data_IF_321889058173
#
_entry.id   IF_321889058173
#
_cell.length_a   1.000
_cell.length_b   1.000
_cell.length_c   1.000
_cell.angle_alpha   90.00
_cell.angle_beta   90.00
_cell.angle_gamma   90.00
#
_symmetry.space_group_name_H-M   'P 1'
#
loop_
_entity.id
_entity.type
_entity.pdbx_description
1 polymer ?
#
# COMPACT_ATOMS: atom_id res chain seq x y z
N UNK A 1 22.36 37.86 0.87
CA UNK A 1 21.33 38.81 1.30
C UNK A 1 20.59 39.17 0.37
N UNK A 2 19.29 39.04 0.00
CA UNK A 2 18.22 39.09 -0.69
C UNK A 2 17.04 39.43 -0.03
N UNK A 3 16.60 40.49 0.42
CA UNK A 3 15.06 40.80 0.99
C UNK A 3 13.74 40.27 0.30
N UNK A 4 13.65 39.60 1.25
CA UNK A 4 12.21 39.00 0.53
C UNK A 4 11.08 40.52 0.89
N UNK A 5 10.32 40.65 0.34
CA UNK A 5 8.93 41.83 0.03
C UNK A 5 7.65 40.69 0.73
N UNK A 6 7.10 40.71 1.36
CA UNK A 6 5.82 40.24 1.78
C UNK A 6 5.18 41.71 1.17
N UNK A 7 3.71 41.14 0.23
CA UNK A 7 3.14 41.52 -0.22
C UNK A 7 1.29 41.12 -0.26
N UNK A 8 0.84 41.05 1.22
CA UNK A 8 -0.59 40.48 1.32
C UNK A 8 -1.53 41.42 0.00
N UNK A 9 -2.49 40.59 -0.65
CA UNK A 9 -4.14 41.29 -0.37
C UNK A 9 -4.49 39.99 -1.50
N UNK A 10 -5.57 38.99 -1.24
CA UNK A 10 -6.92 38.90 -2.08
C UNK A 10 -6.79 38.30 -3.21
N UNK A 11 -7.82 36.96 -3.26
CA UNK A 11 -8.55 36.27 -4.15
C UNK A 11 -7.54 35.71 -5.54
N UNK A 12 -7.43 34.24 -5.37
CA UNK A 12 -8.08 33.90 -6.51
C UNK A 12 -6.42 34.05 -7.33
N UNK A 13 -5.35 33.34 -7.01
CA UNK A 13 -4.12 32.77 -7.59
C UNK A 13 -3.62 31.99 -6.96
N UNK A 14 -3.01 31.17 -7.35
CA UNK A 14 -2.55 29.61 -7.02
C UNK A 14 -0.84 30.17 -6.85
N UNK A 15 -0.54 30.61 -6.01
CA UNK A 15 0.83 30.90 -5.97
C UNK A 15 1.68 30.08 -5.92
N UNK A 16 2.36 30.14 -6.85
CA UNK A 16 3.66 28.99 -6.79
C UNK A 16 4.70 29.55 -6.07
N UNK A 17 4.92 29.23 -5.06
CA UNK A 17 5.78 29.85 -3.69
C UNK A 17 6.95 28.95 -3.97
N UNK A 18 8.37 29.28 -4.61
CA UNK A 18 9.38 28.86 -4.95
C UNK A 18 10.00 28.50 -3.93
N UNK A 19 9.81 28.23 -3.00
CA UNK A 19 10.56 27.87 -1.80
C UNK A 19 11.75 26.59 -1.97
N UNK A 20 13.00 27.17 -1.73
CA UNK A 20 14.15 26.73 -1.95
C UNK A 20 14.23 26.30 -0.60
N UNK A 21 14.07 25.14 -0.01
CA UNK A 21 13.67 24.60 1.28
C UNK A 21 13.40 22.92 1.08
N UNK A 22 13.72 22.50 1.96
CA UNK A 22 13.41 20.84 1.52
C UNK A 22 12.01 20.54 1.70
N UNK A 23 11.66 20.58 1.05
CA UNK A 23 9.90 20.33 0.39
C UNK A 23 9.59 18.30 1.09
N UNK A 24 8.53 18.40 2.08
CA UNK A 24 8.20 17.08 2.22
C UNK A 24 6.96 16.64 1.31
N UNK A 25 7.06 16.00 0.40
CA UNK A 25 6.30 15.78 -0.91
C UNK A 25 5.67 14.23 -0.66
N UNK A 26 4.33 14.39 -1.16
CA UNK A 26 3.33 13.64 -1.16
C UNK A 26 2.68 13.22 -2.46
N UNK A 27 2.68 11.67 -2.85
CA UNK A 27 2.04 11.03 -3.92
C UNK A 27 0.58 10.28 -3.53
N UNK A 28 -0.46 10.51 -3.89
CA UNK A 28 -2.00 9.92 -3.48
C UNK A 28 -2.12 9.18 -4.55
N UNK A 29 -2.14 7.37 -4.05
CA UNK A 29 -2.46 6.71 -5.01
C UNK A 29 -4.14 5.91 -4.60
N UNK A 30 -4.77 6.52 -5.30
CA UNK A 30 -6.27 5.78 -4.39
C UNK A 30 -7.63 6.33 -5.32
N UNK A 31 -8.35 5.27 -5.76
CA UNK A 31 -9.60 5.49 -6.34
C UNK A 31 -10.43 6.30 -5.84
N UNK A 32 -10.64 6.58 -4.56
CA UNK A 32 -11.49 6.97 -3.83
C UNK A 32 -11.16 8.77 -3.76
N UNK A 33 -12.11 9.54 -4.90
CA UNK A 33 -11.53 11.12 -5.01
C UNK A 33 -11.76 11.72 -3.70
N UNK A 34 -13.26 11.64 -3.02
CA UNK A 34 -13.23 12.23 -2.17
C UNK A 34 -12.00 12.16 -1.24
N UNK A 35 -11.20 10.97 -0.77
CA UNK A 35 -10.99 10.50 0.08
C UNK A 35 -9.42 11.15 0.10
N UNK A 36 -8.81 10.97 -1.16
CA UNK A 36 -7.83 11.93 -1.47
C UNK A 36 -7.95 13.17 -1.26
N UNK A 37 -9.00 14.19 -1.57
CA UNK A 37 -9.31 15.35 -1.17
C UNK A 37 -9.28 16.29 0.28
N UNK A 38 -9.93 14.52 1.31
CA UNK A 38 -10.07 14.89 2.79
C UNK A 38 -8.72 14.70 3.60
N UNK A 39 -7.30 13.96 2.32
CA UNK A 39 -6.28 13.64 3.06
C UNK A 39 -5.62 15.01 2.55
N UNK A 40 -6.08 15.37 1.21
CA UNK A 40 -5.03 16.65 0.63
C UNK A 40 -5.48 17.81 1.73
N UNK A 41 -6.69 17.82 1.98
CA UNK A 41 -7.04 19.00 2.97
C UNK A 41 -6.07 19.05 4.44
N UNK A 42 -6.67 17.68 4.98
CA UNK A 42 -5.88 17.58 6.30
C UNK A 42 -4.43 17.60 6.18
N UNK A 43 -3.77 17.26 5.41
CA UNK A 43 -2.23 17.32 5.19
C UNK A 43 -1.90 19.23 5.10
N UNK A 44 -2.63 19.65 4.29
CA UNK A 44 -2.14 21.58 4.27
C UNK A 44 -2.43 22.02 5.61
N UNK A 45 -3.55 21.51 6.22
CA UNK A 45 -4.07 22.04 7.37
C UNK A 45 -3.28 21.83 8.97
N UNK A 46 -2.61 20.74 8.52
CA UNK A 46 -1.89 20.06 9.69
C UNK A 46 -0.27 19.29 9.65
N UNK A 47 0.06 20.24 8.60
CA UNK A 47 1.61 19.51 8.27
C UNK A 47 2.27 20.22 7.74
N UNK A 48 3.57 20.30 7.24
CA UNK A 48 4.36 20.73 6.04
C UNK A 48 4.46 19.87 4.90
N UNK A 49 3.49 18.72 4.64
CA UNK A 49 3.49 17.92 3.76
C UNK A 49 2.66 18.67 2.67
N UNK A 50 3.10 18.19 1.53
CA UNK A 50 2.40 19.04 -0.02
C UNK A 50 2.51 17.89 -1.03
N UNK A 51 0.86 17.72 -1.22
CA UNK A 51 0.59 16.71 -2.29
C UNK A 51 0.79 17.10 -3.84
N UNK A 52 1.83 16.73 -4.23
CA UNK A 52 2.27 17.11 -5.63
C UNK A 52 1.88 16.11 -6.73
N UNK A 53 0.78 14.67 -6.52
CA UNK A 53 0.89 14.23 -7.40
C UNK A 53 -0.57 13.20 -6.54
N UNK A 54 -1.43 13.29 -7.39
CA UNK A 54 -2.82 11.80 -7.35
C UNK A 54 -2.66 10.87 -8.57
N UNK A 55 -2.97 9.70 -7.88
CA UNK A 55 -3.56 9.03 -8.91
C UNK A 55 -4.63 7.87 -9.12
N UNK A 56 -5.94 7.41 -9.60
CA UNK A 56 -6.84 6.99 -9.48
C UNK A 56 -6.52 5.42 -10.34
N UNK A 57 -5.60 4.90 -11.21
CA UNK A 57 -4.83 3.71 -11.24
C UNK A 57 -3.52 3.34 -11.73
N UNK A 58 -3.12 2.39 -12.24
CA UNK A 58 -1.47 2.24 -12.44
C UNK A 58 -1.46 2.88 -13.68
N UNK A 59 -2.12 3.42 -14.62
CA UNK A 59 -1.88 3.92 -15.89
C UNK A 59 -1.43 5.23 -15.31
N UNK A 60 -2.64 5.82 -14.60
CA UNK A 60 -2.34 7.26 -14.14
C UNK A 60 -0.80 7.46 -13.50
N UNK A 61 -0.75 6.46 -12.43
CA UNK A 61 0.55 6.77 -11.82
C UNK A 61 1.77 6.67 -12.50
N UNK A 62 2.21 6.29 -13.59
CA UNK A 62 3.14 5.48 -14.36
C UNK A 62 3.18 6.73 -15.02
N UNK A 63 2.27 7.44 -15.59
CA UNK A 63 1.88 8.93 -16.36
C UNK A 63 2.80 9.55 -15.12
N UNK A 64 2.24 10.04 -13.74
CA UNK A 64 2.52 10.72 -13.01
C UNK A 64 4.12 10.20 -12.59
N UNK A 65 4.44 9.38 -12.81
CA UNK A 65 6.15 9.37 -12.51
C UNK A 65 7.04 9.54 -13.18
N UNK A 66 6.68 9.19 -15.13
CA UNK A 66 7.30 10.25 -16.33
C UNK A 66 7.72 11.69 -15.75
N UNK A 67 6.51 11.90 -15.38
CA UNK A 67 6.47 14.02 -15.73
C UNK A 67 7.35 14.48 -14.05
N UNK A 68 6.77 13.55 -12.86
CA UNK A 68 7.75 14.07 -11.62
C UNK A 68 9.44 14.15 -11.70
N UNK A 69 10.02 15.50 -11.72
CA UNK A 69 11.45 15.11 -11.43
C UNK A 69 11.61 15.65 -9.54
N UNK A 70 12.22 15.02 -9.11
CA UNK A 70 12.40 15.22 -7.77
C UNK A 70 14.00 15.33 -7.35
N UNK A 71 14.45 15.81 -6.66
CA UNK A 71 16.00 16.26 -6.11
C UNK A 71 15.99 15.02 -5.12
N UNK A 72 17.54 15.20 -4.84
CA UNK A 72 18.26 14.31 -3.54
C UNK A 72 17.65 14.68 -2.52
N UNK A 73 17.11 16.44 -2.30
CA UNK A 73 16.66 16.41 -1.18
C UNK A 73 15.54 16.65 -0.92
N UNK A 74 14.68 16.06 -1.56
CA UNK A 74 13.33 16.03 -1.67
C UNK A 74 13.30 14.96 -0.86
N UNK A 75 11.95 14.84 0.64
CA UNK A 75 11.78 13.82 1.47
C UNK A 75 10.35 13.28 0.69
N UNK A 76 10.16 12.24 -0.37
CA UNK A 76 9.14 11.60 -0.70
C UNK A 76 8.20 10.50 -0.27
N UNK A 77 7.16 10.49 0.33
CA UNK A 77 6.12 9.24 0.66
C UNK A 77 4.95 9.06 -0.17
N UNK A 78 4.71 8.45 -0.66
CA UNK A 78 3.25 7.51 -1.64
C UNK A 78 3.14 7.00 -0.26
N UNK A 79 1.50 7.48 -0.34
CA UNK A 79 -0.04 6.81 0.00
C UNK A 79 -0.62 6.19 -0.75
N UNK A 80 -0.68 4.99 -1.04
CA UNK A 80 -1.06 3.85 -1.16
C UNK A 80 -2.26 3.31 -0.99
N UNK A 81 -3.48 2.81 -1.30
CA UNK A 81 -4.56 2.43 -1.45
C UNK A 81 -4.32 0.89 -2.06
N UNK A 82 -4.64 -0.79 -1.16
CA UNK A 82 -4.55 -1.59 -1.60
C UNK A 82 -5.57 -2.17 -3.13
N UNK A 83 -6.77 -1.94 -2.52
CA UNK A 83 -7.84 -1.89 -3.80
C UNK A 83 -8.02 -0.92 -4.75
N UNK A 84 -6.90 -0.75 -6.28
CA UNK A 84 -7.39 0.29 -6.74
C UNK A 84 -8.40 -0.23 -8.29
N UNK A 85 -8.94 0.30 -8.60
CA UNK A 85 -9.89 0.13 -9.11
C UNK A 85 -8.82 -0.73 -11.01
N UNK A 86 -8.85 -1.85 -11.51
CA UNK A 86 -8.40 -1.64 -12.25
C UNK A 86 -8.67 -1.68 -13.73
N UNK A 87 -7.99 -1.53 -15.16
CA UNK A 87 -8.35 -1.31 -16.25
C UNK A 87 -8.64 -2.48 -16.68
N UNK A 88 -10.37 -2.35 -16.93
CA UNK A 88 -10.88 -3.59 -18.06
C UNK A 88 -11.80 -4.48 -16.99
N UNK A 89 -12.47 -5.47 -17.30
CA UNK A 89 -13.71 -6.27 -16.71
C UNK A 89 -13.14 -7.33 -15.21
N UNK A 90 -11.88 -6.80 -14.87
CA UNK A 90 -11.37 -7.87 -13.62
C UNK A 90 -11.52 -6.71 -12.10
N UNK A 91 -12.67 -6.56 -12.07
CA UNK A 91 -13.24 -5.50 -10.87
C UNK A 91 -12.59 -6.01 -9.70
N UNK A 92 -11.41 -6.23 -9.28
CA UNK A 92 -10.83 -6.73 -8.27
C UNK A 92 -9.57 -7.01 -7.99
N UNK A 93 -8.58 -6.55 -9.21
CA UNK A 93 -7.33 -6.98 -8.95
C UNK A 93 -6.18 -5.59 -7.82
N UNK A 94 -5.91 -6.45 -7.09
CA UNK A 94 -5.10 -5.94 -5.91
C UNK A 94 -3.49 -5.10 -6.81
N UNK A 95 -4.41 -4.45 -7.36
CA UNK A 95 -3.65 -3.26 -8.22
C UNK A 95 -2.33 -2.61 -7.36
N UNK A 96 -2.34 -2.53 -5.96
CA UNK A 96 -1.74 -1.85 -5.02
C UNK A 96 -0.79 -1.72 -4.88
N UNK A 97 -0.38 -3.51 -5.02
CA UNK A 97 0.81 -3.51 -4.63
C UNK A 97 1.56 -3.99 -6.06
N UNK A 98 1.18 -3.55 -7.15
CA UNK A 98 2.13 -3.37 -8.38
C UNK A 98 2.23 -1.90 -8.67
N UNK A 99 1.28 -0.90 -7.88
CA UNK A 99 1.56 0.43 -7.87
C UNK A 99 2.78 0.69 -6.62
N UNK A 100 3.14 0.25 -5.61
CA UNK A 100 4.22 -0.09 -4.42
C UNK A 100 5.00 -0.77 -4.80
N UNK A 101 5.21 -1.33 -6.00
CA UNK A 101 6.12 -1.96 -7.24
C UNK A 101 6.61 -0.91 -7.85
N UNK A 102 5.94 -0.24 -8.49
CA UNK A 102 6.41 0.76 -9.02
C UNK A 102 7.27 1.35 -8.33
N UNK A 103 7.26 2.45 -7.21
CA UNK A 103 7.22 3.18 -6.55
C UNK A 103 8.37 2.97 -6.42
N UNK A 104 8.79 1.25 -5.49
CA UNK A 104 9.96 1.06 -4.76
C UNK A 104 11.00 1.63 -6.33
N UNK A 105 11.09 0.54 -7.61
CA UNK A 105 11.66 1.24 -8.78
C UNK A 105 12.27 2.38 -8.40
N UNK A 106 11.46 3.70 -8.32
CA UNK A 106 11.94 5.12 -8.35
C UNK A 106 12.26 5.68 -6.42
N UNK A 107 12.46 4.32 -6.02
CA UNK A 107 13.15 4.73 -4.56
C UNK A 107 12.02 5.45 -3.73
N UNK A 108 10.67 5.51 -3.88
CA UNK A 108 9.87 6.02 -3.09
C UNK A 108 9.12 5.22 -1.83
N UNK A 109 9.45 5.42 -0.97
CA UNK A 109 9.08 4.64 0.28
C UNK A 109 6.90 5.03 0.08
N UNK A 110 6.75 3.78 0.29
CA UNK A 110 5.11 4.16 0.41
C UNK A 110 4.73 3.69 1.86
N UNK A 111 3.30 4.23 2.63
CA UNK A 111 2.43 4.11 3.45
C UNK A 111 1.31 3.21 2.66
N UNK A 112 1.14 2.19 2.98
CA UNK A 112 -0.51 1.75 2.84
C UNK A 112 -1.09 1.86 3.45
N UNK A 113 -2.42 2.77 2.77
CA UNK A 113 -3.62 2.82 3.49
C UNK A 113 -5.05 2.55 3.34
N UNK A 114 -5.51 1.37 3.75
CA UNK A 114 -6.23 0.27 3.06
C UNK A 114 -7.38 0.09 3.81
N UNK A 115 -9.24 0.18 3.39
CA UNK A 115 -9.81 -0.31 4.24
C UNK A 115 -9.55 -1.54 4.77
N UNK A 116 -8.63 -2.96 3.47
CA UNK A 116 -8.57 -4.03 3.68
C UNK A 116 -7.04 -4.25 4.36
N UNK A 117 -6.56 -3.86 5.29
CA UNK A 117 -5.36 -3.84 6.14
C UNK A 117 -5.64 -5.20 7.42
N UNK A 118 -5.04 -6.30 6.98
CA UNK A 118 -4.97 -7.43 7.49
C UNK A 118 -3.29 -7.63 7.64
N UNK A 119 -2.88 -8.82 8.90
CA UNK A 119 -1.74 -9.37 8.86
C UNK A 119 -1.15 -9.41 7.42
N UNK A 120 -1.94 -10.71 6.85
CA UNK A 120 -1.85 -10.84 5.33
C UNK A 120 -1.16 -10.02 4.69
N UNK A 121 -2.09 -9.30 4.10
CA UNK A 121 -1.65 -7.89 3.63
C UNK A 121 -0.74 -7.24 3.82
N UNK A 122 -0.04 -6.89 4.95
CA UNK A 122 1.32 -6.56 5.33
C UNK A 122 2.37 -7.52 5.32
N UNK A 123 2.18 -9.06 5.47
CA UNK A 123 3.01 -10.17 4.85
C UNK A 123 3.43 -10.09 3.50
N UNK A 124 2.43 -10.23 2.61
CA UNK A 124 2.58 -9.51 1.16
C UNK A 124 3.12 -8.86 0.72
N UNK A 125 3.47 -7.51 1.35
CA UNK A 125 3.47 -6.31 1.02
C UNK A 125 5.35 -6.02 1.10
N UNK A 126 5.32 -6.71 2.48
CA UNK A 126 6.69 -6.59 2.74
C UNK A 126 7.39 -7.34 2.26
N UNK A 127 6.93 -8.65 1.20
CA UNK A 127 7.52 -9.43 0.63
C UNK A 127 7.90 -8.85 -0.88
N UNK A 128 8.01 -7.54 -1.55
CA UNK A 128 7.51 -7.24 -2.41
C UNK A 128 9.47 -6.95 -2.70
N UNK A 129 10.08 -7.32 -3.53
CA UNK A 129 11.42 -7.46 -3.78
C UNK A 129 11.31 -4.69 -3.59
N UNK A 130 12.76 -5.01 -3.44
CA UNK A 130 12.90 -3.41 -3.22
C UNK A 130 12.46 -2.62 -1.75
N UNK A 131 11.83 -3.08 -0.86
CA UNK A 131 11.53 -2.84 0.07
C UNK A 131 10.77 -1.60 0.70
N UNK A 132 9.96 -1.00 -0.28
CA UNK A 132 9.19 0.14 -0.71
C UNK A 132 8.44 0.41 -0.03
N UNK A 133 7.76 -0.72 0.82
CA UNK A 133 6.41 -0.64 2.10
C UNK A 133 7.10 -0.43 2.95
N UNK A 134 7.15 0.75 4.16
CA UNK A 134 7.93 1.03 5.26
C UNK A 134 6.59 1.08 6.48
N UNK A 135 5.07 1.63 5.59
CA UNK A 135 3.90 1.74 6.74
C UNK A 135 3.00 1.63 6.44
N UNK A 136 1.88 1.21 7.38
CA UNK A 136 0.41 0.26 7.19
C UNK A 136 -0.47 1.07 8.73
N UNK A 137 -1.32 1.55 7.53
CA UNK A 137 -2.80 2.63 8.02
C UNK A 137 -4.20 1.65 7.52
N UNK A 138 -5.01 1.41 8.95
CA UNK A 138 -6.23 1.39 8.28
C UNK A 138 -7.17 2.90 7.92
N UNK A 139 -7.60 2.44 6.65
CA UNK A 139 -8.84 3.81 6.78
C UNK A 139 -9.39 3.83 8.10
N UNK A 140 -10.33 3.08 8.49
CA UNK A 140 -10.82 3.16 9.60
C UNK A 140 -9.96 4.06 10.65
N UNK A 141 -9.10 4.39 10.37
CA UNK A 141 -7.74 5.18 11.29
C UNK A 141 -8.12 6.76 11.50
N UNK A 142 -7.61 6.98 12.43
CA UNK A 142 -7.23 8.54 11.86
C UNK A 142 -6.98 8.89 11.34
N UNK A 143 -6.81 10.37 10.86
CA UNK A 143 -5.92 11.26 9.98
C UNK A 143 -4.73 11.50 10.55
N UNK A 144 -5.04 11.56 12.06
CA UNK A 144 -3.51 11.77 12.41
C UNK A 144 -2.33 10.91 12.68
N UNK A 145 -3.05 9.31 12.85
CA UNK A 145 -2.36 8.20 12.91
C UNK A 145 -1.98 8.39 10.99
N UNK A 146 -2.44 8.25 10.27
CA UNK A 146 -2.11 8.25 8.74
C UNK A 146 -0.74 9.63 8.61
N UNK A 147 -0.73 10.27 9.37
CA UNK A 147 0.29 11.72 9.39
C UNK A 147 1.53 10.65 10.14
N UNK A 148 1.53 10.16 11.65
CA UNK A 148 2.41 9.82 12.01
C UNK A 148 2.99 8.49 11.35
N UNK A 149 2.37 8.09 10.29
CA UNK A 149 3.26 6.93 9.65
C UNK A 149 4.18 7.49 8.19
N UNK A 150 3.05 8.33 7.72
CA UNK A 150 4.29 9.15 6.83
C UNK A 150 5.66 10.35 7.31
N UNK A 151 5.14 10.49 8.46
CA UNK A 151 6.42 11.31 9.20
C UNK A 151 7.68 10.01 9.72
N UNK A 152 6.85 9.06 9.98
CA UNK A 152 7.83 8.13 10.63
C UNK A 152 8.28 7.19 9.04
N UNK A 153 7.83 7.13 8.02
CA UNK A 153 8.35 6.63 6.65
C UNK A 153 9.28 7.33 6.04
N UNK A 154 9.45 8.44 6.52
CA UNK A 154 10.12 9.74 5.46
C UNK A 154 11.26 9.91 6.38
N UNK A 155 11.16 9.25 7.78
CA UNK A 155 12.60 9.61 8.59
C UNK A 155 13.21 8.13 8.42
N UNK A 156 12.78 6.62 7.42
CA UNK A 156 13.39 6.02 7.31
C UNK A 156 13.18 4.61 8.08
N UNK A 157 12.00 5.05 8.86
CA UNK A 157 11.46 4.19 10.09
C UNK A 157 10.38 3.31 9.36
N UNK A 158 10.25 2.06 9.97
CA UNK A 158 9.07 1.22 9.44
C UNK A 158 7.73 1.84 10.58
N UNK A 159 6.35 2.18 10.34
CA UNK A 159 5.05 2.33 11.04
C UNK A 159 4.24 1.09 10.68
N UNK A 160 3.49 0.32 11.66
CA UNK A 160 2.40 -0.50 11.37
C UNK A 160 1.91 0.05 12.65
N UNK A 161 0.28 0.31 12.07
CA UNK A 161 -0.50 0.93 13.07
C UNK A 161 -0.64 -0.41 14.42
N UNK A 162 -0.68 0.11 15.24
CA UNK A 162 -1.04 -0.97 16.87
C UNK A 162 -1.78 -1.95 16.37
N UNK A 163 -2.96 -1.75 16.06
CA UNK A 163 -3.98 -3.08 16.44
C UNK A 163 -3.83 -3.97 14.93
N UNK A 164 -3.03 -3.56 13.86
CA UNK A 164 -2.73 -3.97 12.57
C UNK A 164 -1.00 -4.45 13.17
N UNK A 165 -0.35 -4.87 14.08
CA UNK A 165 1.05 -4.88 14.35
C UNK A 165 0.35 -6.64 15.27
N UNK A 166 -0.67 -6.41 16.11
CA UNK A 166 -0.68 -7.56 16.60
C UNK A 166 -1.30 -8.75 15.87
N UNK A 167 -2.14 -8.52 14.47
CA UNK A 167 -3.04 -9.52 13.83
C UNK A 167 -1.61 -9.80 12.32
N UNK A 168 -0.94 -8.86 12.54
CA UNK A 168 0.61 -9.30 11.34
C UNK A 168 1.51 -10.06 12.28
N UNK A 169 1.50 -9.93 14.10
CA UNK A 169 2.90 -11.28 14.18
C UNK A 169 1.40 -12.38 14.42
N UNK A 170 0.13 -12.74 15.04
CA UNK A 170 -0.17 -13.71 14.61
C UNK A 170 -0.38 -14.41 13.29
N UNK A 171 -0.48 -13.44 12.42
CA UNK A 171 -0.20 -14.13 11.22
C UNK A 171 1.00 -14.31 10.48
N UNK A 172 1.88 -14.17 11.15
CA UNK A 172 3.35 -14.25 10.35
C UNK A 172 3.54 -15.50 11.37
N UNK A 173 3.55 -15.47 12.91
CA UNK A 173 3.60 -16.81 13.16
C UNK A 173 2.72 -17.98 12.34
N UNK A 174 1.53 -17.80 11.88
CA UNK A 174 1.05 -18.83 11.40
C UNK A 174 1.74 -19.32 9.84
N UNK A 175 1.92 -18.02 9.64
CA UNK A 175 3.13 -18.59 7.75
C UNK A 175 4.18 -18.50 8.37
N UNK A 176 4.97 -19.00 9.48
CA UNK A 176 6.00 -19.43 9.38
C UNK A 176 6.49 -20.99 9.51
N UNK A 177 5.56 -21.81 10.08
CA UNK A 177 5.15 -23.36 10.12
C UNK A 177 4.86 -23.84 8.39
N UNK A 178 4.49 -23.15 7.26
CA UNK A 178 4.31 -23.13 6.15
C UNK A 178 5.59 -22.74 4.90
N UNK A 179 5.71 -23.84 4.20
CA UNK A 179 6.87 -23.75 3.15
C UNK A 179 6.36 -22.81 2.42
N UNK A 180 7.45 -22.38 1.58
CA UNK A 180 7.68 -21.45 0.19
C UNK A 180 6.13 -21.58 -0.71
N UNK A 181 6.04 -23.22 -1.13
CA UNK A 181 4.89 -23.80 -1.45
C UNK A 181 3.45 -23.10 -1.28
N UNK A 182 3.40 -23.85 0.05
CA UNK A 182 2.24 -23.93 0.54
C UNK A 182 1.72 -22.28 0.88
N UNK A 183 2.65 -21.21 1.17
CA UNK A 183 2.24 -19.73 0.69
C UNK A 183 1.67 -19.36 -0.42
N UNK A 184 2.81 -19.83 -1.50
CA UNK A 184 1.81 -19.05 -2.64
C UNK A 184 0.47 -20.13 -2.86
N UNK A 185 -0.02 -21.26 -2.91
CA UNK A 185 -1.30 -21.81 -2.25
C UNK A 185 -2.16 -21.15 -1.55
N UNK A 186 -2.11 -20.79 -0.17
CA UNK A 186 -2.54 -19.77 0.34
C UNK A 186 -2.76 -18.36 -0.28
N UNK A 187 -1.91 -18.00 -0.43
CA UNK A 187 -2.28 -16.30 -1.39
C UNK A 187 -2.94 -16.38 -2.52
N UNK A 188 -3.23 -17.74 -3.42
CA UNK A 188 -4.21 -17.46 -4.32
C UNK A 188 -5.31 -17.89 -3.64
N UNK A 189 -5.71 -18.79 -2.42
CA UNK A 189 -6.91 -19.01 -2.04
C UNK A 189 -7.57 -17.97 -1.67
N UNK A 190 -6.79 -16.74 -1.10
CA UNK A 190 -6.96 -15.58 -0.44
C UNK A 190 -7.38 -14.87 -1.78
N UNK A 191 -7.34 -15.20 -2.87
CA UNK A 191 -7.59 -14.02 -4.05
C UNK A 191 -8.94 -14.67 -4.61
N UNK A 192 -9.12 -15.78 -3.63
CA UNK A 192 -10.85 -16.39 -4.42
C UNK A 192 -10.74 -17.16 -5.40
N UNK A 193 -9.57 -17.93 -5.61
CA UNK A 193 -9.35 -18.53 -7.20
C UNK A 193 -9.57 -19.62 -6.75
N UNK A 194 -10.47 -20.66 -7.73
CA UNK A 194 -11.07 -22.14 -7.61
C UNK A 194 -9.21 -23.08 -7.78
N UNK A 195 -9.65 -24.18 -7.16
CA UNK A 195 -8.53 -25.15 -6.92
C UNK A 195 -8.14 -25.36 -8.59
N UNK A 196 -8.83 -25.28 -9.49
CA UNK A 196 -8.49 -25.14 -11.21
C UNK A 196 -7.73 -24.41 -11.46
N UNK A 197 -8.01 -22.95 -11.15
CA UNK A 197 -7.09 -21.93 -11.45
C UNK A 197 -6.07 -21.86 -10.58
N UNK A 198 -6.12 -22.38 -9.64
CA UNK A 198 -4.62 -22.31 -8.66
C UNK A 198 -4.10 -23.38 -9.11
N UNK A 199 -4.27 -24.53 -9.68
CA UNK A 199 -3.63 -25.61 -10.34
C UNK A 199 -3.02 -25.32 -11.76
N UNK A 200 -3.82 -24.53 -12.77
CA UNK A 200 -3.66 -23.78 -13.81
C UNK A 200 -1.97 -22.57 -13.39
N UNK A 201 -2.74 -22.22 -12.99
CA UNK A 201 -1.29 -20.63 -12.46
C UNK A 201 -0.88 -21.44 -11.72
N UNK A 202 -0.48 -22.19 -11.22
CA UNK A 202 0.83 -22.52 -10.48
C UNK A 202 1.57 -23.80 -11.29
N UNK A 203 0.96 -24.03 -12.75
CA UNK A 203 1.51 -25.13 -13.50
C UNK A 203 1.71 -26.61 -12.66
N UNK A 204 0.68 -27.06 -11.79
CA UNK A 204 1.04 -28.22 -11.15
C UNK A 204 -0.43 -28.86 -11.63
N UNK A 205 -0.42 -30.36 -11.12
CA UNK A 205 -1.89 -31.21 -11.41
C UNK A 205 -2.85 -30.77 -10.07
N UNK A 206 -3.88 -30.60 -10.75
CA UNK A 206 -4.43 -30.67 -9.93
C UNK A 206 -5.17 -31.36 -8.03
N UNK A 207 -4.81 -32.75 -8.80
CA UNK A 207 -4.27 -33.38 -6.90
C UNK A 207 -3.01 -33.07 -6.41
N UNK A 208 -2.43 -32.34 -6.77
CA UNK A 208 -1.11 -32.24 -6.30
C UNK A 208 -1.43 -30.49 -5.35
N UNK A 209 -2.13 -29.89 -6.22
CA UNK A 209 -2.69 -28.56 -5.50
C UNK A 209 -3.59 -29.56 -4.31
N UNK A 210 -4.91 -30.29 -4.50
CA UNK A 210 -5.49 -31.12 -3.19
C UNK A 210 -4.61 -31.47 -1.52
N UNK A 211 -3.23 -31.96 -2.48
CA UNK A 211 -2.31 -32.19 -1.17
C UNK A 211 -1.76 -31.21 -0.36
N UNK A 212 -1.49 -29.96 -1.23
CA UNK A 212 -0.95 -28.68 -0.75
C UNK A 212 -2.24 -28.42 0.33
N UNK A 213 -3.21 -27.96 -0.07
CA UNK A 213 -4.71 -27.98 1.18
C UNK A 213 -4.39 -28.54 1.74
N UNK A 214 -4.46 -29.97 1.72
CA UNK A 214 -4.70 -30.87 2.40
C UNK A 214 -3.42 -30.52 4.05
N UNK A 215 -2.40 -30.47 3.34
CA UNK A 215 -1.14 -30.45 4.43
C UNK A 215 -1.47 -28.81 5.12
N UNK A 216 -1.75 -27.90 4.25
CA UNK A 216 -2.42 -26.91 4.86
C UNK A 216 -3.30 -26.33 6.01
N UNK A 217 -4.40 -27.28 5.63
CA UNK A 217 -5.53 -27.62 6.61
C UNK A 217 -5.14 -27.99 8.10
N UNK A 218 -4.13 -28.84 8.08
CA UNK A 218 -3.47 -29.68 8.92
C UNK A 218 -2.71 -28.48 9.65
N UNK A 219 -2.03 -27.60 9.10
CA UNK A 219 -0.60 -27.32 9.74
C UNK A 219 -1.40 -25.95 10.57
N UNK A 220 -2.75 -25.46 9.80
CA UNK A 220 -3.21 -24.26 10.11
C UNK A 220 -4.80 -24.60 11.15
N UNK A 221 -4.73 -25.80 11.57
CA UNK A 221 -6.01 -26.57 12.35
C UNK A 221 -7.38 -25.87 11.49
N UNK A 222 -7.07 -25.75 10.40
CA UNK A 222 -8.92 -25.42 9.54
C UNK A 222 -9.25 -26.99 8.84
N UNK A 223 -10.58 -26.49 9.09
CA UNK A 223 -11.59 -27.74 8.68
C UNK A 223 -12.03 -28.23 7.26
N UNK A 224 -12.07 -26.32 6.44
CA UNK A 224 -12.55 -26.26 5.31
C UNK A 224 -12.13 -25.13 4.47
N UNK A 225 -12.57 -24.15 3.35
CA UNK A 225 -11.70 -23.10 2.46
C UNK A 225 -12.35 -21.84 3.63
N UNK A 226 -13.62 -22.21 4.13
CA UNK A 226 -14.27 -20.79 4.24
C UNK A 226 -13.40 -20.92 5.83
N UNK A 227 -13.08 -21.79 6.99
CA UNK A 227 -12.35 -21.15 8.15
C UNK A 227 -10.76 -20.66 7.83
N UNK A 228 -10.23 -21.24 6.56
CA UNK A 228 -9.18 -21.18 6.18
C UNK A 228 -9.49 -19.20 5.49
N UNK A 229 -9.96 -19.14 4.77
CA UNK A 229 -10.25 -17.61 4.42
C UNK A 229 -10.48 -17.15 5.43
N UNK A 230 -11.17 -17.32 6.92
CA UNK A 230 -11.41 -16.62 7.97
C UNK A 230 -10.06 -16.34 8.91
N UNK A 231 -9.25 -17.77 8.31
CA UNK A 231 -7.80 -17.37 9.29
C UNK A 231 -7.08 -16.75 8.66
N UNK A 232 -7.21 -16.43 7.37
CA UNK A 232 -6.39 -15.57 6.62
C UNK A 232 -6.43 -13.81 5.78
N UNK A 233 -7.32 -13.79 6.00
CA UNK A 233 -8.29 -12.75 6.17
C UNK A 233 -7.74 -11.27 7.31
#
# INVERSE_FOLDING_TARGET
MTHCFYMSHTRHRKAVLWYTGFMNKIILVDDHKMLRKGVTTYLLEKSDWTVIGEAESLAELELLLKQLTFSEEDKIVAVVDLQLKGDGNNARSANGYTAVQMLAEQNIPSVIFSSNATGACIEKALSIQGGGVRGFVSKASSESMLLDAINAVAQGKSFIQPDLALDFFETRNLFSILTRREKEVINLIGEELTNEQIAEKLKIKINTLENYVSVIYDKLGCKDRASLLEKIR
#
